data_IF_688572558348
#
_entry.id   IF_688572558348
#
_cell.length_a   1.000
_cell.length_b   1.000
_cell.length_c   1.000
_cell.angle_alpha   90.00
_cell.angle_beta   90.00
_cell.angle_gamma   90.00
#
_symmetry.space_group_name_H-M   'P 1'
#
loop_
_entity.id
_entity.type
_entity.pdbx_description
1 polymer ?
#
# COMPACT_ATOMS: atom_id res chain seq x y z
N UNK A 1 -55.77 2.16 -19.88
CA UNK A 1 -54.70 1.49 -19.43
C UNK A 1 -53.67 2.22 -20.24
N UNK A 2 -53.11 3.24 -19.47
CA UNK A 2 -51.49 3.86 -20.46
C UNK A 2 -50.21 3.30 -20.07
N UNK A 3 -49.72 2.54 -21.18
CA UNK A 3 -48.51 1.74 -21.10
C UNK A 3 -47.35 2.59 -21.22
N UNK A 4 -47.14 3.18 -19.46
CA UNK A 4 -45.88 3.76 -19.67
C UNK A 4 -44.73 3.14 -20.01
N UNK A 5 -43.84 3.96 -21.42
CA UNK A 5 -42.92 3.12 -22.28
C UNK A 5 -41.95 3.81 -21.02
N UNK A 6 -41.08 2.85 -20.10
CA UNK A 6 -39.87 3.10 -19.50
C UNK A 6 -39.45 3.21 -20.34
N UNK A 7 -38.38 4.33 -20.23
CA UNK A 7 -37.51 5.12 -20.61
C UNK A 7 -36.53 4.41 -21.53
N UNK A 8 -36.29 4.06 -22.82
CA UNK A 8 -35.45 2.80 -22.76
C UNK A 8 -33.81 3.70 -22.61
N UNK A 9 -33.46 2.24 -21.36
CA UNK A 9 -32.15 2.90 -20.96
C UNK A 9 -30.92 2.89 -21.97
N UNK A 10 -30.57 3.85 -22.57
CA UNK A 10 -29.30 4.34 -23.10
C UNK A 10 -28.40 3.06 -23.78
N UNK A 11 -28.28 2.57 -24.83
CA UNK A 11 -27.76 1.67 -24.93
C UNK A 11 -26.25 2.10 -24.48
N UNK A 12 -25.39 0.81 -23.80
CA UNK A 12 -24.41 0.78 -23.17
C UNK A 12 -23.48 0.38 -23.81
N UNK A 13 -22.34 0.74 -24.26
CA UNK A 13 -20.90 -0.83 -24.78
C UNK A 13 -20.18 -1.22 -23.67
N UNK A 14 -20.87 -2.83 -24.61
CA UNK A 14 -20.06 -3.78 -23.39
C UNK A 14 -18.65 -3.83 -23.87
N UNK A 15 -17.90 -3.60 -22.52
CA UNK A 15 -16.53 -3.97 -22.13
C UNK A 15 -16.29 -5.00 -21.51
N UNK A 16 -17.00 -6.23 -21.99
CA UNK A 16 -16.33 -7.33 -22.26
C UNK A 16 -14.36 -7.73 -22.48
N UNK A 17 -14.51 -6.96 -23.56
CA UNK A 17 -12.39 -7.51 -24.21
C UNK A 17 -12.06 -6.63 -23.25
N UNK A 18 -11.84 -5.48 -22.76
CA UNK A 18 -11.79 -4.83 -21.84
C UNK A 18 -11.30 -5.37 -20.39
N UNK A 19 -12.41 -5.65 -19.49
CA UNK A 19 -12.32 -7.05 -18.90
C UNK A 19 -10.94 -7.98 -18.75
N UNK A 20 -10.72 -8.42 -20.05
CA UNK A 20 -10.28 -9.33 -20.36
C UNK A 20 -9.04 -9.27 -20.60
N UNK A 21 -9.06 -8.14 -20.90
CA UNK A 21 -7.22 -7.46 -21.13
C UNK A 21 -6.53 -6.81 -19.62
N UNK A 22 -7.68 -6.34 -18.78
CA UNK A 22 -6.95 -5.86 -17.74
C UNK A 22 -7.03 -6.69 -16.78
N UNK A 23 -7.68 -8.31 -16.54
CA UNK A 23 -8.04 -9.39 -16.35
C UNK A 23 -6.65 -10.18 -16.31
N UNK A 24 -5.81 -10.38 -17.14
CA UNK A 24 -4.95 -10.72 -17.91
C UNK A 24 -3.23 -9.49 -16.71
N UNK A 25 -3.84 -8.44 -17.32
CA UNK A 25 -2.64 -7.60 -16.90
C UNK A 25 -2.73 -7.89 -15.62
N UNK A 26 -3.93 -7.77 -14.97
CA UNK A 26 -3.78 -8.40 -13.38
C UNK A 26 -3.09 -9.69 -12.49
N UNK A 27 -3.75 -10.79 -13.78
CA UNK A 27 -2.63 -11.77 -13.50
C UNK A 27 -1.04 -12.02 -13.83
N UNK A 28 -0.63 -11.18 -14.76
CA UNK A 28 0.20 -11.06 -15.05
C UNK A 28 1.39 -10.03 -13.87
N UNK A 29 0.70 -9.29 -13.23
CA UNK A 29 1.29 -8.73 -12.48
C UNK A 29 1.35 -9.51 -10.82
N UNK A 30 0.06 -10.17 -10.55
CA UNK A 30 0.66 -11.64 -9.40
C UNK A 30 1.16 -12.23 -10.30
N UNK A 31 1.98 -12.77 -11.40
CA UNK A 31 3.22 -13.79 -11.77
C UNK A 31 4.39 -12.94 -11.77
N UNK A 32 4.57 -11.82 -12.05
CA UNK A 32 5.87 -10.90 -11.75
C UNK A 32 6.23 -11.30 -10.04
N UNK A 33 4.90 -11.24 -9.23
CA UNK A 33 5.47 -10.83 -7.51
C UNK A 33 5.91 -12.36 -7.35
N UNK A 34 4.96 -13.52 -8.03
CA UNK A 34 5.44 -14.62 -7.76
C UNK A 34 7.12 -14.82 -8.32
N UNK A 35 7.61 -14.53 -9.35
CA UNK A 35 8.60 -14.36 -10.44
C UNK A 35 9.67 -13.95 -8.92
N UNK A 36 9.43 -12.89 -8.61
CA UNK A 36 10.19 -11.94 -7.23
C UNK A 36 10.53 -13.05 -6.27
N UNK A 37 9.44 -13.58 -5.55
CA UNK A 37 9.72 -14.65 -4.73
C UNK A 37 10.68 -15.75 -5.09
N UNK A 38 10.66 -16.17 -6.76
CA UNK A 38 11.56 -17.16 -6.76
C UNK A 38 12.67 -16.70 -7.09
N UNK A 39 13.17 -15.56 -7.46
CA UNK A 39 14.17 -15.19 -7.90
C UNK A 39 14.84 -14.89 -6.24
N UNK A 40 14.09 -14.31 -5.06
CA UNK A 40 14.77 -14.28 -3.83
C UNK A 40 14.91 -15.75 -2.95
N UNK A 41 14.31 -16.68 -3.26
CA UNK A 41 14.49 -18.14 -3.11
C UNK A 41 15.47 -18.51 -3.84
N UNK A 42 15.65 -18.19 -4.92
CA UNK A 42 17.37 -18.80 -5.45
C UNK A 42 18.23 -17.56 -5.42
N UNK A 43 18.34 -17.01 -5.20
CA UNK A 43 19.28 -15.68 -4.47
C UNK A 43 19.52 -16.08 -3.41
N UNK A 44 18.99 -16.89 -2.15
CA UNK A 44 19.15 -17.63 -0.79
C UNK A 44 19.50 -18.82 -1.47
N UNK A 45 19.70 -19.65 -1.99
CA UNK A 45 20.45 -20.86 -2.58
C UNK A 45 21.83 -20.88 -2.76
N UNK A 46 22.14 -19.53 -3.74
CA UNK A 46 23.30 -19.53 -4.44
C UNK A 46 23.99 -18.62 -3.08
N UNK A 47 23.67 -17.78 -1.94
CA UNK A 47 23.82 -17.35 -0.87
C UNK A 47 24.37 -18.62 0.19
N UNK A 48 23.71 -19.35 0.17
CA UNK A 48 23.91 -20.44 1.26
C UNK A 48 25.58 -21.13 0.64
N UNK A 49 25.86 -20.81 -0.54
CA UNK A 49 26.94 -21.81 -0.85
C UNK A 49 28.03 -19.99 -1.05
N UNK A 50 28.14 -19.27 -0.57
CA UNK A 50 29.11 -17.98 -0.91
C UNK A 50 28.94 -17.72 0.68
N UNK A 51 29.45 -18.12 1.79
CA UNK A 51 29.49 -17.43 3.32
C UNK A 51 30.02 -16.26 3.60
N UNK A 52 30.99 -16.05 2.56
CA UNK A 52 31.41 -14.40 2.67
C UNK A 52 30.23 -13.69 2.53
N UNK A 53 28.92 -13.62 1.71
CA UNK A 53 27.90 -13.08 1.44
C UNK A 53 26.86 -13.30 1.90
N UNK A 54 26.81 -14.37 2.65
CA UNK A 54 25.76 -14.66 3.29
C UNK A 54 25.88 -13.87 4.72
N UNK A 55 26.52 -13.33 5.29
CA UNK A 55 26.74 -12.49 6.56
C UNK A 55 25.66 -10.93 6.54
N UNK A 56 25.37 -10.46 4.73
CA UNK A 56 24.89 -9.68 4.50
C UNK A 56 22.87 -9.66 4.57
N UNK A 57 23.10 -10.88 4.50
CA UNK A 57 21.16 -11.08 4.25
C UNK A 57 20.56 -12.22 5.64
N UNK A 58 20.32 -11.10 6.61
CA UNK A 58 19.75 -11.35 7.97
C UNK A 58 18.27 -12.25 7.23
N UNK A 59 18.75 -13.57 7.86
CA UNK A 59 17.27 -14.41 7.76
C UNK A 59 16.04 -13.60 8.11
N UNK A 60 15.75 -12.43 8.89
CA UNK A 60 14.43 -11.72 9.22
C UNK A 60 14.06 -11.27 8.04
N UNK A 61 14.63 -11.21 7.08
CA UNK A 61 14.00 -10.44 6.26
C UNK A 61 13.02 -11.09 5.08
N UNK A 62 13.07 -12.38 5.59
CA UNK A 62 12.30 -13.43 4.63
C UNK A 62 11.27 -14.18 4.35
N UNK A 63 10.59 -13.70 5.89
CA UNK A 63 8.96 -13.79 5.86
C UNK A 63 8.41 -12.77 5.64
N UNK A 64 8.61 -11.56 6.03
CA UNK A 64 8.06 -9.88 5.31
C UNK A 64 7.75 -10.17 4.15
N UNK A 65 9.00 -10.59 3.00
CA UNK A 65 9.01 -10.84 1.66
C UNK A 65 8.04 -11.75 0.95
N UNK A 66 8.03 -13.02 1.97
CA UNK A 66 7.42 -14.05 1.19
C UNK A 66 5.76 -13.80 1.69
N UNK A 67 5.80 -13.07 2.40
CA UNK A 67 3.94 -12.87 3.20
C UNK A 67 3.28 -12.15 2.27
N UNK A 68 4.10 -10.77 2.13
CA UNK A 68 3.93 -9.48 1.30
C UNK A 68 3.74 -9.89 0.26
N UNK A 69 4.49 -10.19 -0.86
CA UNK A 69 4.82 -10.76 -1.74
C UNK A 69 3.63 -11.92 -2.57
N UNK A 70 3.58 -12.61 -1.46
CA UNK A 70 2.73 -14.02 -1.59
C UNK A 70 1.45 -13.76 -1.45
N UNK A 71 0.85 -13.35 -0.27
CA UNK A 71 -0.42 -12.45 -0.25
C UNK A 71 -0.82 -11.90 -1.97
N UNK A 72 0.05 -10.54 -2.29
CA UNK A 72 0.06 -9.98 -3.48
C UNK A 72 -0.17 -10.71 -4.47
N UNK A 73 0.48 -11.85 -4.82
CA UNK A 73 0.28 -12.73 -5.67
C UNK A 73 -1.34 -13.39 -6.13
N UNK A 74 -1.45 -14.09 -4.73
CA UNK A 74 -2.99 -14.49 -4.66
C UNK A 74 -3.90 -13.18 -4.83
N UNK A 75 -3.83 -12.34 -4.61
CA UNK A 75 -5.14 -10.99 -4.66
C UNK A 75 -4.97 -10.74 -5.73
N UNK A 76 -4.00 -10.18 -6.61
CA UNK A 76 -4.05 -10.29 -8.19
C UNK A 76 -4.53 -10.93 -9.20
N UNK A 77 -4.22 -12.95 -8.68
CA UNK A 77 -4.44 -13.72 -9.67
C UNK A 77 -5.90 -13.88 -9.30
N UNK A 78 -6.44 -13.48 -8.23
CA UNK A 78 -7.98 -13.50 -7.80
C UNK A 78 -8.93 -12.48 -8.45
N UNK A 79 -8.73 -11.07 -8.04
CA UNK A 79 -8.76 -10.20 -9.20
C UNK A 79 -8.86 -10.41 -10.42
N UNK A 80 -7.50 -10.97 -10.85
CA UNK A 80 -7.46 -10.52 -12.46
C UNK A 80 -8.47 -12.31 -13.08
N UNK A 81 -8.54 -13.30 -12.70
CA UNK A 81 -9.70 -14.02 -12.58
C UNK A 81 -11.29 -13.40 -12.81
N UNK A 82 -11.12 -12.50 -11.34
CA UNK A 82 -12.84 -11.83 -11.01
C UNK A 82 -13.45 -10.89 -12.59
N UNK A 83 -11.97 -10.08 -12.59
CA UNK A 83 -11.90 -9.45 -13.90
C UNK A 83 -12.68 -10.04 -15.25
N UNK A 84 -11.35 -11.21 -15.43
CA UNK A 84 -12.33 -12.06 -16.49
C UNK A 84 -13.33 -12.57 -16.87
N UNK A 85 -14.00 -12.72 -15.40
CA UNK A 85 -15.65 -13.22 -15.30
C UNK A 85 -16.17 -11.92 -15.39
N UNK A 86 -16.12 -11.03 -15.14
CA UNK A 86 -16.81 -9.80 -15.22
C UNK A 86 -17.72 -9.63 -13.95
N UNK A 87 -16.96 -10.21 -12.68
CA UNK A 87 -17.39 -10.06 -11.30
C UNK A 87 -17.58 -8.30 -10.69
N UNK A 88 -18.77 -8.38 -10.28
CA UNK A 88 -19.16 -6.65 -9.40
C UNK A 88 -17.94 -6.33 -8.37
N UNK A 89 -17.89 -7.45 -7.74
CA UNK A 89 -17.10 -6.80 -6.57
C UNK A 89 -15.11 -6.69 -7.02
N UNK A 90 -15.12 -7.66 -8.22
CA UNK A 90 -13.58 -7.40 -8.59
C UNK A 90 -13.23 -5.95 -9.14
N UNK A 91 -14.40 -5.42 -10.07
CA UNK A 91 -14.47 -4.21 -10.13
C UNK A 91 -13.97 -3.26 -9.49
N UNK A 92 -14.71 -3.30 -8.20
CA UNK A 92 -15.28 -2.53 -6.83
C UNK A 92 -13.17 -2.10 -5.97
N UNK A 93 -12.97 -3.71 -6.10
CA UNK A 93 -11.89 -3.66 -4.83
C UNK A 93 -10.36 -3.33 -6.52
N UNK A 94 -10.36 -3.59 -7.22
CA UNK A 94 -9.81 -2.89 -8.69
C UNK A 94 -9.05 -1.89 -8.20
N UNK A 95 -10.92 -0.92 -8.34
CA UNK A 95 -10.57 0.50 -8.65
C UNK A 95 -10.51 1.19 -7.40
N UNK A 96 -10.52 0.32 -5.86
CA UNK A 96 -10.02 0.80 -4.80
C UNK A 96 -8.65 0.89 -4.44
N UNK A 97 -8.34 -0.49 -4.91
CA UNK A 97 -6.86 -0.50 -4.98
C UNK A 97 -6.04 0.10 -6.02
N UNK A 98 -6.65 0.76 -7.16
CA UNK A 98 -6.35 1.50 -8.17
C UNK A 98 -5.91 3.13 -7.65
N UNK A 99 -6.90 3.40 -7.12
CA UNK A 99 -6.74 4.57 -6.21
C UNK A 99 -5.99 4.83 -4.94
N UNK A 100 -5.48 3.62 -4.33
CA UNK A 100 -4.56 3.72 -3.37
C UNK A 100 -3.11 3.79 -3.41
N UNK A 101 -3.03 2.66 -4.50
CA UNK A 101 -1.99 2.68 -5.58
C UNK A 101 -1.02 3.82 -5.93
N UNK A 102 -2.44 4.56 -6.83
CA UNK A 102 -2.03 5.63 -7.46
C UNK A 102 -1.94 7.24 -6.57
N UNK A 103 -2.49 7.34 -5.31
CA UNK A 103 -2.24 8.11 -4.67
C UNK A 103 -1.16 7.81 -4.22
N UNK A 104 -0.37 6.78 -3.44
CA UNK A 104 0.79 5.78 -2.93
C UNK A 104 1.82 6.77 -3.87
N UNK A 105 1.64 6.05 -5.43
CA UNK A 105 2.62 6.26 -6.45
C UNK A 105 2.80 7.40 -6.55
N UNK A 106 2.15 8.47 -7.13
CA UNK A 106 2.38 9.96 -7.18
C UNK A 106 3.19 10.64 -5.89
N UNK A 107 3.27 10.03 -4.54
CA UNK A 107 3.73 10.44 -3.29
C UNK A 107 5.08 9.79 -3.87
N UNK A 108 4.95 8.42 -3.73
CA UNK A 108 6.55 7.95 -3.67
C UNK A 108 7.32 8.45 -4.97
N UNK A 109 6.66 8.93 -6.50
CA UNK A 109 7.76 9.21 -7.22
C UNK A 109 7.73 10.70 -6.78
N UNK A 110 7.35 11.86 -6.05
CA UNK A 110 7.51 12.94 -5.63
C UNK A 110 8.43 12.81 -4.29
N UNK A 111 8.16 12.11 -3.54
CA UNK A 111 9.41 11.86 -2.51
C UNK A 111 10.71 10.92 -3.06
N UNK A 112 10.79 10.45 -4.83
CA UNK A 112 12.06 10.24 -5.20
C UNK A 112 12.97 11.34 -5.32
N UNK A 113 12.18 12.58 -5.87
CA UNK A 113 13.07 13.57 -6.39
C UNK A 113 14.05 14.09 -4.98
N UNK A 114 14.02 13.91 -3.96
CA UNK A 114 14.57 14.09 -2.75
C UNK A 114 15.39 13.23 -2.22
N UNK A 115 14.89 11.64 -2.85
CA UNK A 115 15.75 10.55 -2.56
C UNK A 115 17.02 10.31 -3.46
N UNK A 116 16.97 10.61 -4.79
CA UNK A 116 17.69 10.67 -5.57
C UNK A 116 18.98 11.14 -5.37
N UNK A 117 19.74 12.02 -4.83
CA UNK A 117 20.86 12.49 -5.19
C UNK A 117 21.69 11.63 -3.69
N UNK A 118 20.96 11.05 -2.32
CA UNK A 118 21.25 9.93 -1.60
C UNK A 118 21.65 8.50 -2.46
N UNK A 119 21.02 7.96 -3.76
CA UNK A 119 20.61 6.97 -4.45
C UNK A 119 22.25 7.00 -5.45
N UNK A 120 22.48 8.23 -5.40
CA UNK A 120 23.82 8.74 -6.46
C UNK A 120 25.10 8.34 -5.43
N UNK A 121 25.12 8.76 -4.43
CA UNK A 121 25.91 8.67 -3.23
C UNK A 121 26.57 7.35 -3.00
N UNK A 122 25.37 6.41 -2.76
CA UNK A 122 25.32 5.04 -2.23
C UNK A 122 26.33 4.76 -3.55
N UNK A 123 25.36 4.50 -4.99
CA UNK A 123 25.82 4.49 -6.24
C UNK A 123 27.50 4.52 -6.16
N UNK A 124 27.70 5.43 -6.01
CA UNK A 124 29.14 6.06 -6.06
C UNK A 124 30.51 5.11 -5.36
N UNK A 125 29.63 5.09 -3.84
CA UNK A 125 30.75 4.38 -2.72
C UNK A 125 30.59 3.19 -2.99
N UNK A 126 29.57 2.32 -3.15
CA UNK A 126 29.63 0.85 -3.82
C UNK A 126 30.44 0.72 -4.98
N UNK A 127 30.50 1.70 -6.22
CA UNK A 127 31.46 0.91 -7.47
C UNK A 127 32.92 1.15 -6.84
N UNK A 128 33.04 2.81 -6.26
CA UNK A 128 34.74 2.92 -5.48
C UNK A 128 34.72 1.06 -4.03
N UNK A 129 34.36 0.82 -3.95
CA UNK A 129 34.36 -0.56 -3.05
C UNK A 129 34.67 -1.76 -3.86
N UNK A 130 33.83 -1.46 -5.09
CA UNK A 130 34.40 -2.57 -5.85
C UNK A 130 35.41 -2.08 -6.89
N UNK A 131 36.17 -1.23 -6.67
CA UNK A 131 36.73 -0.66 -7.45
C UNK A 131 37.01 -0.60 -9.02
N UNK A 132 35.37 -0.26 -9.06
CA UNK A 132 34.91 0.30 -10.28
C UNK A 132 34.77 2.38 -10.40
N UNK A 133 35.00 2.37 -11.78
CA UNK A 133 34.15 4.14 -11.88
C UNK A 133 33.19 3.64 -13.05
N UNK A 134 31.92 4.15 -12.04
CA UNK A 134 31.17 4.00 -12.77
C UNK A 134 31.19 5.60 -13.80
N UNK A 135 30.75 5.57 -14.83
CA UNK A 135 30.58 6.54 -15.96
C UNK A 135 29.53 7.22 -15.71
N UNK A 136 29.25 8.89 -15.96
CA UNK A 136 27.90 9.40 -15.76
C UNK A 136 26.92 8.77 -16.66
N UNK A 137 27.23 8.47 -18.20
CA UNK A 137 26.03 7.80 -19.00
C UNK A 137 25.80 6.91 -18.33
N UNK A 138 26.35 6.05 -17.50
CA UNK A 138 25.70 4.38 -16.70
C UNK A 138 24.93 5.20 -16.00
N UNK A 139 25.12 6.44 -14.79
CA UNK A 139 24.65 6.69 -13.20
C UNK A 139 23.15 7.13 -14.33
N UNK A 140 23.10 8.24 -15.09
CA UNK A 140 21.93 8.61 -15.29
C UNK A 140 21.48 7.81 -16.13
N UNK A 141 21.36 7.06 -17.11
CA UNK A 141 21.07 5.67 -17.90
C UNK A 141 19.84 4.32 -17.10
N UNK A 142 20.77 4.29 -15.56
CA UNK A 142 20.17 3.94 -14.20
C UNK A 142 18.91 4.58 -13.39
N UNK A 143 19.52 5.86 -13.99
CA UNK A 143 18.41 6.69 -13.12
C UNK A 143 17.05 6.86 -13.88
N UNK A 144 17.38 6.96 -15.23
CA UNK A 144 15.73 6.87 -16.37
C UNK A 144 15.10 5.94 -16.29
N UNK A 145 15.81 4.52 -16.15
CA UNK A 145 15.17 2.83 -15.97
C UNK A 145 14.36 3.04 -15.29
N UNK A 146 14.70 3.80 -13.65
CA UNK A 146 14.76 3.62 -12.18
C UNK A 146 13.13 4.64 -12.31
N UNK A 147 13.51 5.61 -12.69
CA UNK A 147 12.27 6.69 -12.85
C UNK A 147 10.97 6.38 -13.66
N UNK A 148 11.64 5.84 -14.77
CA UNK A 148 10.46 5.67 -15.67
C UNK A 148 10.05 4.19 -15.37
N UNK A 149 10.56 2.88 -14.51
CA UNK A 149 9.82 1.84 -14.31
C UNK A 149 8.60 2.18 -12.92
N UNK A 150 9.39 3.36 -12.20
CA UNK A 150 8.70 3.80 -10.86
C UNK A 150 7.36 4.67 -11.70
N UNK A 151 7.55 5.57 -12.54
CA UNK A 151 6.26 5.94 -13.13
C UNK A 151 5.86 4.99 -13.91
N UNK A 152 5.81 3.96 -14.23
CA UNK A 152 5.01 3.02 -15.15
C UNK A 152 4.17 2.36 -14.15
N UNK A 153 4.78 1.71 -13.04
CA UNK A 153 4.00 0.66 -11.98
C UNK A 153 3.54 1.44 -11.10
N UNK A 154 3.85 2.67 -10.73
CA UNK A 154 3.12 3.70 -9.46
C UNK A 154 2.10 3.89 -10.21
N UNK A 155 2.38 5.06 -11.41
CA UNK A 155 1.37 5.55 -11.72
C UNK A 155 0.58 5.32 -12.95
N UNK A 156 1.17 4.95 -13.82
CA UNK A 156 0.25 4.42 -15.32
C UNK A 156 -0.34 3.32 -14.81
N UNK A 157 0.22 2.13 -14.75
CA UNK A 157 -0.60 1.08 -14.04
C UNK A 157 -1.76 1.51 -13.38
N UNK A 158 -1.34 2.20 -12.02
CA UNK A 158 -2.84 2.01 -11.34
C UNK A 158 -3.59 3.37 -11.78
N UNK A 159 -3.11 4.11 -12.82
CA UNK A 159 -3.84 5.35 -13.47
C UNK A 159 -4.50 4.46 -14.06
N UNK A 160 -4.62 3.55 -15.35
CA UNK A 160 -5.34 3.49 -16.37
C UNK A 160 -6.01 1.91 -15.39
N UNK A 161 -5.70 1.77 -14.68
CA UNK A 161 -7.15 0.53 -13.87
C UNK A 161 -8.12 1.35 -12.97
N UNK A 162 -7.54 2.68 -12.90
CA UNK A 162 -8.56 3.59 -12.16
C UNK A 162 -9.31 4.60 -13.42
N UNK A 163 -8.57 4.61 -14.44
CA UNK A 163 -9.63 5.10 -15.71
C UNK A 163 -10.54 4.17 -16.07
N UNK A 164 -9.80 2.64 -16.32
CA UNK A 164 -10.77 1.76 -16.87
C UNK A 164 -11.96 1.54 -15.77
N UNK A 165 -11.90 1.09 -14.53
CA UNK A 165 -12.63 0.78 -13.33
C UNK A 165 -14.07 1.61 -13.21
N UNK A 166 -13.60 2.86 -13.30
CA UNK A 166 -14.26 4.37 -12.85
C UNK A 166 -15.33 4.15 -13.81
N UNK A 167 -15.15 3.60 -15.68
CA UNK A 167 -15.93 3.81 -16.35
C UNK A 167 -17.58 3.37 -16.68
N UNK A 168 -18.54 4.16 -16.66
CA UNK A 168 -19.65 4.06 -16.29
C UNK A 168 -20.20 2.55 -17.51
N UNK A 169 -19.64 2.41 -18.38
CA UNK A 169 -19.73 1.09 -19.30
C UNK A 169 -19.03 0.30 -18.68
N UNK A 170 -17.95 -0.04 -17.86
CA UNK A 170 -17.22 -1.09 -17.43
C UNK A 170 -17.95 -1.46 -16.28
N UNK A 171 -18.75 -0.92 -15.31
CA UNK A 171 -20.03 -0.87 -14.21
C UNK A 171 -20.93 -1.80 -15.03
N UNK A 172 -21.59 -0.84 -15.67
CA UNK A 172 -22.75 -1.32 -16.74
C UNK A 172 -23.08 -3.39 -17.21
N UNK A 173 -21.41 -3.37 -17.67
CA UNK A 173 -21.25 -4.16 -17.92
C UNK A 173 -21.40 -5.46 -17.23
N UNK A 174 -20.95 -5.44 -15.93
CA UNK A 174 -20.50 -5.98 -14.57
C UNK A 174 -21.83 -6.53 -14.50
N UNK A 175 -22.54 -5.54 -13.76
CA UNK A 175 -23.96 -5.26 -13.50
C UNK A 175 -24.78 -5.94 -14.28
N UNK A 176 -24.95 -6.15 -15.72
CA UNK A 176 -25.66 -7.25 -16.44
C UNK A 176 -25.25 -8.68 -16.49
N UNK A 177 -23.35 -8.72 -16.33
CA UNK A 177 -22.86 -9.75 -16.47
C UNK A 177 -23.09 -10.87 -15.33
N UNK A 178 -23.36 -9.86 -14.07
CA UNK A 178 -23.45 -10.58 -13.10
C UNK A 178 -24.30 -9.95 -11.95
N UNK A 179 -25.50 -10.16 -12.03
CA UNK A 179 -26.57 -9.34 -11.70
C UNK A 179 -27.15 -10.02 -9.88
N UNK A 180 -26.27 -11.06 -10.02
CA UNK A 180 -25.97 -11.62 -7.62
C UNK A 180 -25.32 -10.15 -6.91
N UNK A 181 -25.94 -9.54 -6.01
CA UNK A 181 -25.20 -8.54 -5.47
C UNK A 181 -24.10 -9.43 -4.21
N UNK A 182 -23.23 -8.61 -4.55
CA UNK A 182 -22.01 -8.87 -3.66
C UNK A 182 -21.93 -8.14 -2.44
N UNK A 183 -20.80 -8.57 -2.08
CA UNK A 183 -20.65 -7.74 -0.80
C UNK A 183 -20.13 -6.55 -0.66
N UNK A 184 -19.24 -6.40 -1.68
CA UNK A 184 -18.52 -4.76 -2.25
C UNK A 184 -20.02 -3.74 -2.28
N UNK A 185 -21.50 -4.25 -2.89
CA UNK A 185 -22.37 -3.17 -3.40
C UNK A 185 -22.91 -2.81 -1.85
N UNK A 186 -22.65 -3.24 -0.69
CA UNK A 186 -23.39 -2.93 0.35
C UNK A 186 -22.72 -1.78 1.12
N UNK A 187 -21.36 -1.48 0.67
CA UNK A 187 -20.48 -0.39 0.98
C UNK A 187 -20.05 0.83 -0.01
N UNK A 188 -20.40 1.79 0.07
CA UNK A 188 -20.04 3.26 -0.70
C UNK A 188 -18.27 2.81 -1.15
N UNK A 189 -18.45 2.76 -2.61
CA UNK A 189 -16.65 2.60 -2.87
C UNK A 189 -15.52 3.90 -2.12
N UNK A 190 -15.56 4.67 -1.52
CA UNK A 190 -14.85 5.81 -0.76
C UNK A 190 -14.75 4.91 0.49
N UNK A 191 -15.68 4.22 1.09
CA UNK A 191 -15.45 3.94 2.47
C UNK A 191 -15.43 2.56 2.43
N UNK A 192 -15.16 1.92 1.57
CA UNK A 192 -14.24 0.28 1.20
C UNK A 192 -13.19 0.20 0.73
N UNK A 193 -13.10 1.29 0.19
CA UNK A 193 -11.57 1.62 0.04
C UNK A 193 -10.39 2.12 1.31
N UNK A 194 -11.05 2.64 2.13
CA UNK A 194 -10.62 2.68 3.73
C UNK A 194 -10.64 1.44 4.35
N UNK A 195 -11.60 0.80 3.78
CA UNK A 195 -12.11 -0.97 4.95
C UNK A 195 -10.95 -1.43 4.56
N UNK A 196 -10.62 -1.90 3.27
CA UNK A 196 -9.71 -2.30 2.79
C UNK A 196 -8.24 -2.23 2.82
N UNK A 197 -8.40 -0.91 2.90
CA UNK A 197 -6.77 -0.45 3.65
C UNK A 197 -6.57 -0.63 5.19
N UNK A 198 -7.61 -0.69 5.95
CA UNK A 198 -7.72 -1.60 7.34
C UNK A 198 -7.50 -2.75 7.66
N UNK A 199 -8.21 -3.72 6.67
CA UNK A 199 -7.83 -4.96 6.78
C UNK A 199 -6.50 -5.09 6.80
N UNK A 200 -6.05 -4.88 5.33
CA UNK A 200 -4.49 -4.81 4.47
C UNK A 200 -3.98 -4.58 5.90
N UNK A 201 -3.73 -3.24 6.51
CA UNK A 201 -3.52 -3.09 7.99
C UNK A 201 -2.97 -4.01 8.99
N UNK A 202 -4.44 -4.41 9.40
CA UNK A 202 -4.28 -4.94 10.52
C UNK A 202 -3.61 -6.67 10.29
N UNK A 203 -3.71 -6.80 8.85
CA UNK A 203 -2.66 -8.42 8.58
C UNK A 203 -1.41 -8.04 8.57
N UNK A 204 -1.04 -6.71 7.78
CA UNK A 204 0.29 -6.05 7.77
C UNK A 204 1.11 -5.83 8.83
N UNK A 205 0.26 -5.39 9.82
CA UNK A 205 0.72 -5.13 11.70
C UNK A 205 1.04 -6.64 12.46
N UNK A 206 0.20 -7.77 12.36
CA UNK A 206 0.79 -8.51 12.47
C UNK A 206 1.97 -9.36 11.77
N UNK A 207 1.74 -9.19 10.18
CA UNK A 207 2.85 -9.87 9.34
C UNK A 207 4.24 -9.34 9.72
N UNK A 208 4.41 -7.93 10.23
CA UNK A 208 5.51 -6.96 10.70
C UNK A 208 6.26 -7.14 12.10
N UNK A 209 5.01 -7.96 12.74
CA UNK A 209 6.02 -8.20 14.32
C UNK A 209 6.99 -8.61 14.04
N UNK A 210 7.29 -10.05 13.77
CA UNK A 210 8.62 -10.47 13.64
C UNK A 210 9.84 -9.76 13.23
N UNK A 211 10.07 -8.70 12.58
CA UNK A 211 10.85 -7.69 12.06
C UNK A 211 11.11 -6.66 12.91
N UNK A 212 9.40 -5.81 13.05
CA UNK A 212 9.45 -4.38 13.76
C UNK A 212 9.12 -5.31 15.43
N UNK A 213 8.51 -5.87 15.86
CA UNK A 213 7.46 -6.02 17.12
C UNK A 213 8.64 -5.97 18.40
N UNK A 214 10.26 -5.73 17.88
CA UNK A 214 11.06 -5.55 18.84
C UNK A 214 10.91 -4.20 19.59
N UNK A 215 10.32 -3.14 18.71
CA UNK A 215 10.48 -1.46 19.46
C UNK A 215 9.30 -1.26 18.97
N UNK A 216 8.26 -0.39 20.09
CA UNK A 216 7.19 0.71 19.39
C UNK A 216 7.58 2.10 19.64
N UNK A 217 7.12 2.73 18.66
CA UNK A 217 7.22 4.16 19.29
C UNK A 217 6.16 4.84 19.93
N UNK A 218 6.86 5.49 20.90
CA UNK A 218 5.72 5.76 21.44
C UNK A 218 5.72 7.66 22.20
N UNK A 219 5.69 8.43 21.60
CA UNK A 219 5.60 9.61 22.79
C UNK A 219 7.09 10.10 23.21
N UNK A 220 8.10 9.87 22.43
CA UNK A 220 8.92 10.33 22.63
C UNK A 220 10.51 9.09 22.98
N UNK A 221 9.44 7.80 23.53
CA UNK A 221 9.68 6.50 24.00
C UNK A 221 9.51 5.60 22.93
N UNK A 222 10.87 4.67 23.32
CA UNK A 222 11.03 3.67 22.03
C UNK A 222 10.35 2.15 23.41
N UNK A 223 9.29 1.92 22.67
CA UNK A 223 9.22 0.58 23.70
C UNK A 223 9.83 -0.21 23.15
N UNK A 224 10.15 -1.39 24.01
CA UNK A 224 10.57 -2.56 23.56
C UNK A 224 10.40 -4.04 24.14
N UNK A 225 10.76 -5.38 23.62
CA UNK A 225 10.35 -6.23 23.77
C UNK A 225 8.64 -6.74 23.79
N UNK A 226 8.05 -7.14 25.12
CA UNK A 226 6.94 -8.13 24.83
C UNK A 226 5.64 -6.40 25.03
N UNK A 227 5.82 -5.16 25.23
CA UNK A 227 4.73 -4.33 25.51
C UNK A 227 4.80 -3.91 24.30
N UNK A 228 5.59 -4.16 23.46
CA UNK A 228 5.92 -3.32 22.03
C UNK A 228 4.54 -4.60 20.75
N UNK A 229 5.13 -5.63 21.48
CA UNK A 229 4.30 -6.96 20.74
C UNK A 229 2.92 -6.83 20.95
N UNK A 230 2.42 -6.71 22.10
CA UNK A 230 1.06 -6.28 23.00
C UNK A 230 0.32 -4.69 22.04
N UNK A 231 1.52 -3.58 21.73
CA UNK A 231 0.81 -2.80 21.24
C UNK A 231 0.61 -2.81 19.98
N UNK A 232 1.42 -3.40 18.85
CA UNK A 232 1.56 -3.99 17.86
C UNK A 232 -0.09 -5.15 17.25
N UNK A 233 -0.27 -5.99 18.58
CA UNK A 233 -1.28 -6.73 18.42
C UNK A 233 -2.24 -5.96 19.11
N UNK A 234 -2.30 -5.12 20.23
CA UNK A 234 -3.88 -4.12 19.92
C UNK A 234 -4.25 -3.56 19.03
N UNK A 235 -3.44 -2.89 18.34
CA UNK A 235 -3.50 -1.64 17.18
C UNK A 235 -3.79 -2.73 15.40
N UNK A 236 -3.39 -3.70 15.59
CA UNK A 236 -4.33 -4.76 14.93
C UNK A 236 -5.20 -5.31 14.42
N UNK A 237 -5.98 -5.47 16.24
CA UNK A 237 -6.99 -5.84 16.58
C UNK A 237 -7.89 -4.48 16.57
N UNK A 238 -7.37 -3.67 16.84
CA UNK A 238 -8.44 -1.94 16.30
C UNK A 238 -8.74 -1.91 14.77
N UNK A 239 -7.86 -1.79 14.30
CA UNK A 239 -7.84 -2.25 12.80
C UNK A 239 -8.63 -2.45 12.18
N UNK A 240 -8.73 -4.20 12.42
CA UNK A 240 -9.85 -4.83 11.96
C UNK A 240 -11.06 -4.66 12.59
N UNK A 241 -11.48 -4.52 13.81
CA UNK A 241 -12.38 -3.77 14.44
C UNK A 241 -12.94 -2.75 13.75
N UNK A 242 -12.49 -1.77 13.35
CA UNK A 242 -12.61 -0.03 12.71
C UNK A 242 -13.23 -0.53 11.11
N UNK A 243 -12.14 -1.55 10.46
CA UNK A 243 -12.84 -2.25 8.81
C UNK A 243 -13.97 -2.63 9.12
N UNK A 244 -14.49 -3.09 10.26
CA UNK A 244 -15.62 -3.83 10.30
C UNK A 244 -16.81 -2.67 10.34
N UNK A 245 -16.28 -1.94 11.59
CA UNK A 245 -17.58 -0.96 11.73
C UNK A 245 -17.38 0.07 10.88
N UNK A 246 -15.83 0.60 10.25
CA UNK A 246 -16.67 0.96 8.33
C UNK A 246 -17.45 0.74 7.81
N UNK A 247 -17.44 -0.94 7.32
CA UNK A 247 -17.85 -1.53 6.07
C UNK A 247 -19.62 -1.38 6.95
N UNK A 248 -19.83 -1.71 8.86
CA UNK A 248 -21.45 -1.50 8.46
C UNK A 248 -21.70 0.14 8.63
N UNK A 249 -20.97 1.32 8.44
CA UNK A 249 -21.53 2.15 8.31
C UNK A 249 -21.55 2.57 9.74
N UNK A 250 -20.32 2.26 11.09
CA UNK A 250 -21.07 2.73 12.14
C UNK A 250 -20.24 4.17 12.60
N UNK A 251 -21.04 5.28 12.97
CA UNK A 251 -19.95 6.37 13.35
C UNK A 251 -19.33 6.18 14.11
N UNK A 252 -19.05 5.55 15.59
CA UNK A 252 -18.02 5.43 16.26
C UNK A 252 -16.72 4.71 15.61
N UNK A 253 -16.82 3.84 14.30
CA UNK A 253 -15.57 3.63 13.96
C UNK A 253 -15.08 4.73 12.70
N UNK A 254 -15.56 5.27 12.63
CA UNK A 254 -15.37 6.87 11.20
C UNK A 254 -14.23 7.19 12.79
N UNK A 255 -15.21 8.11 14.09
CA UNK A 255 -14.49 8.76 14.97
C UNK A 255 -13.07 8.45 15.64
N UNK A 256 -13.27 6.94 15.92
CA UNK A 256 -12.16 6.23 16.86
C UNK A 256 -10.98 6.21 16.02
N UNK A 257 -11.14 6.15 14.45
CA UNK A 257 -9.95 5.78 13.85
C UNK A 257 -9.60 7.18 13.62
N UNK A 258 -10.46 8.32 13.16
CA UNK A 258 -10.03 9.54 13.09
C UNK A 258 -9.33 10.38 14.48
N UNK A 259 -9.79 9.92 15.64
CA UNK A 259 -8.93 10.24 16.82
C UNK A 259 -7.34 9.27 16.74
N UNK A 260 -7.50 8.24 16.63
CA UNK A 260 -6.02 7.68 15.86
C UNK A 260 -4.92 8.09 15.00
N UNK A 261 -5.81 8.81 14.26
CA UNK A 261 -4.75 9.60 13.13
C UNK A 261 -4.11 10.48 13.82
N UNK A 262 -5.34 11.33 14.37
CA UNK A 262 -4.01 12.71 15.40
C UNK A 262 -3.36 12.06 16.68
N UNK A 263 -3.30 10.81 17.08
CA UNK A 263 -2.98 10.28 18.41
C UNK A 263 -1.57 9.66 17.32
N UNK A 264 -1.66 8.80 16.48
CA UNK A 264 -0.07 8.60 15.71
C UNK A 264 0.38 9.83 15.19
N UNK A 265 -0.02 11.05 14.67
CA UNK A 265 0.27 11.83 13.73
C UNK A 265 1.17 12.99 14.82
N UNK A 266 0.72 13.33 16.23
CA UNK A 266 1.21 13.42 17.39
C UNK A 266 2.65 12.76 18.20
N UNK A 267 1.84 11.77 18.00
CA UNK A 267 3.12 10.58 18.67
C UNK A 267 4.65 10.51 17.42
N UNK A 268 4.19 10.52 16.31
CA UNK A 268 5.32 10.72 15.36
C UNK A 268 6.15 11.33 15.48
N UNK A 269 5.24 12.86 15.34
CA UNK A 269 6.14 14.40 15.75
C UNK A 269 6.94 14.36 16.86
N UNK A 270 6.23 14.14 17.69
CA UNK A 270 7.14 13.81 19.30
C UNK A 270 8.46 13.02 19.27
N UNK A 271 7.98 11.61 18.63
CA UNK A 271 8.91 10.22 18.59
C UNK A 271 10.29 10.93 17.67
N UNK A 272 10.03 11.36 16.73
CA UNK A 272 10.79 11.59 15.19
C UNK A 272 12.02 13.36 15.51
N UNK A 273 11.49 13.79 16.32
CA UNK A 273 11.80 15.06 16.52
C UNK A 273 13.36 14.57 17.08
N UNK A 274 14.11 15.61 16.79
CA UNK A 274 15.80 15.74 17.67
C UNK A 274 16.53 14.50 17.11
N UNK A 275 16.15 13.20 15.96
CA UNK A 275 16.83 12.00 16.05
C UNK A 275 16.81 10.89 16.54
N UNK A 276 15.21 10.58 17.50
CA UNK A 276 14.51 9.77 17.55
C UNK A 276 14.23 8.43 16.45
N UNK A 277 14.37 8.83 15.09
CA UNK A 277 14.31 7.83 14.36
C UNK A 277 15.67 6.76 14.04
N UNK A 278 16.75 7.10 14.53
CA UNK A 278 18.09 6.81 14.33
C UNK A 278 17.91 5.84 16.12
N UNK A 279 17.57 6.17 17.00
CA UNK A 279 17.45 5.54 17.69
C UNK A 279 16.47 4.43 18.05
N UNK A 280 15.09 4.74 16.94
CA UNK A 280 14.42 3.19 16.70
C UNK A 280 14.84 2.58 15.98
N UNK A 281 15.50 2.50 14.92
CA UNK A 281 16.44 1.78 14.22
C UNK A 281 17.33 1.05 14.95
N UNK A 282 18.08 1.72 15.41
CA UNK A 282 18.78 1.08 16.69
C UNK A 282 18.15 -0.25 17.12
N UNK A 283 16.91 0.53 18.06
CA UNK A 283 16.20 -0.71 19.27
C UNK A 283 15.62 -1.83 18.08
N UNK A 284 15.04 -2.07 17.06
CA UNK A 284 14.48 -2.88 16.36
C UNK A 284 15.59 -3.74 16.05
N UNK A 285 17.00 -3.43 16.04
CA UNK A 285 18.32 -4.57 15.83
C UNK A 285 18.39 -4.33 14.62
N UNK A 286 18.74 -3.22 13.95
CA UNK A 286 19.27 -3.26 12.21
C UNK A 286 20.65 -3.07 12.74
N UNK A 287 21.75 -3.70 11.98
CA UNK A 287 23.36 -3.49 11.88
C UNK A 287 23.68 -2.66 11.78
N UNK A 288 25.14 -2.31 12.10
CA UNK A 288 25.90 -0.64 11.92
C UNK A 288 25.80 -0.18 10.90
N UNK A 289 25.68 -1.17 9.61
CA UNK A 289 26.35 -0.69 8.82
C UNK A 289 25.09 -0.68 7.56
N UNK A 290 23.89 -0.33 8.13
CA UNK A 290 22.74 -0.12 7.45
C UNK A 290 22.09 0.99 8.56
N UNK A 291 22.87 1.29 9.68
CA UNK A 291 22.32 2.30 9.98
C UNK A 291 23.26 3.19 10.13
N UNK A 292 24.48 3.40 9.13
CA UNK A 292 25.13 4.33 8.76
C UNK A 292 24.55 4.31 7.16
N UNK A 293 24.04 3.37 6.78
CA UNK A 293 23.67 3.62 5.40
C UNK A 293 22.32 4.55 5.11
N UNK A 294 21.44 4.17 6.40
CA UNK A 294 20.68 5.17 6.82
C UNK A 294 20.73 6.28 7.45
N UNK A 295 21.51 6.69 8.00
CA UNK A 295 22.55 8.21 8.75
C UNK A 295 23.13 8.76 7.19
N UNK A 296 23.32 8.60 6.15
CA UNK A 296 23.50 8.85 4.93
C UNK A 296 22.61 9.66 4.08
N UNK A 297 21.69 8.82 4.26
CA UNK A 297 19.67 9.55 3.71
C UNK A 297 19.86 10.83 4.99
N UNK A 298 20.10 11.61 4.45
CA UNK A 298 20.04 13.24 4.87
C UNK A 298 18.19 13.14 4.82
N UNK A 299 17.10 12.91 4.36
CA UNK A 299 15.71 12.73 4.16
C UNK A 299 15.23 11.95 5.24
N UNK A 300 15.97 11.60 6.22
CA UNK A 300 15.42 10.84 6.85
C UNK A 300 15.94 11.43 8.83
N UNK A 301 16.84 12.24 8.59
CA UNK A 301 17.39 12.75 9.54
C UNK A 301 16.28 14.13 9.64
N UNK A 302 15.64 14.99 8.89
CA UNK A 302 15.50 16.17 8.87
C UNK A 302 14.09 16.31 9.55
N UNK A 303 13.80 17.73 9.74
CA UNK A 303 12.12 17.81 10.31
C UNK A 303 11.14 17.39 9.28
N UNK A 304 11.33 17.65 7.57
CA UNK A 304 10.74 16.84 6.13
C UNK A 304 9.90 16.08 6.64
N UNK A 305 10.30 15.04 7.28
CA UNK A 305 9.79 13.65 7.53
C UNK A 305 8.23 14.32 7.91
N UNK A 306 8.47 15.02 9.41
CA UNK A 306 7.50 15.50 10.51
C UNK A 306 6.44 16.44 9.45
N UNK A 307 6.95 17.63 8.88
CA UNK A 307 5.96 18.04 7.92
C UNK A 307 5.35 17.28 7.23
N UNK A 308 6.00 16.46 6.28
CA UNK A 308 5.03 15.43 5.26
C UNK A 308 3.94 14.75 6.03
N UNK A 309 4.41 13.95 7.11
CA UNK A 309 3.51 13.33 7.96
C UNK A 309 2.58 14.29 8.82
N UNK A 310 2.32 15.16 9.24
CA UNK A 310 1.61 15.88 9.66
C UNK A 310 0.83 16.48 7.69
N UNK A 311 1.19 16.87 7.20
CA UNK A 311 0.64 17.29 6.16
C UNK A 311 -0.28 16.12 5.44
N UNK A 312 0.06 15.01 5.31
CA UNK A 312 -0.61 13.25 5.05
C UNK A 312 -1.74 13.33 6.01
N UNK A 313 -1.51 13.05 7.40
CA UNK A 313 -2.49 13.72 8.26
C UNK A 313 -3.93 14.29 8.28
N UNK A 314 -3.52 15.86 8.30
CA UNK A 314 -4.18 16.83 7.47
C UNK A 314 -5.00 16.26 6.75
N UNK A 315 -4.44 15.82 5.39
CA UNK A 315 -5.08 16.15 4.37
C UNK A 315 -6.06 14.42 4.57
N UNK A 316 -6.02 13.29 5.37
CA UNK A 316 -6.24 12.24 5.50
C UNK A 316 -7.61 12.20 6.58
N UNK A 317 -7.58 13.42 7.57
CA UNK A 317 -8.42 13.98 8.58
C UNK A 317 -9.64 14.29 7.71
N UNK A 318 -8.90 15.39 6.52
CA UNK A 318 -9.78 16.10 5.45
C UNK A 318 -10.65 15.16 4.94
N UNK A 319 -10.21 13.65 4.33
CA UNK A 319 -10.71 12.77 3.93
C UNK A 319 -11.95 12.25 4.81
N UNK A 320 -11.42 11.53 6.12
CA UNK A 320 -12.06 11.06 7.01
C UNK A 320 -13.68 11.84 6.96
N UNK A 321 -13.27 13.43 7.41
CA UNK A 321 -14.59 14.15 7.71
C UNK A 321 -15.51 14.65 6.61
N UNK A 322 -14.54 14.10 5.25
CA UNK A 322 -15.66 14.07 3.64
C UNK A 322 -16.58 12.55 3.84
N UNK A 323 -15.50 11.45 4.58
CA UNK A 323 -17.00 10.19 4.63
C UNK A 323 -18.06 10.34 5.37
N UNK A 324 -18.11 11.33 6.14
CA UNK A 324 -19.10 11.61 7.23
C UNK A 324 -20.25 11.37 6.76
N UNK A 325 -20.17 12.17 5.32
CA UNK A 325 -21.80 11.70 4.66
C UNK A 325 -22.50 10.77 4.63
N UNK A 326 -21.65 9.39 4.36
CA UNK A 326 -22.00 7.99 4.13
C UNK A 326 -22.40 7.54 5.77
N UNK A 327 -22.67 7.99 6.57
CA UNK A 327 -22.58 7.60 8.23
C UNK A 327 -24.08 8.36 8.47
N UNK A 328 -24.71 9.10 7.78
CA UNK A 328 -25.83 10.07 8.47
C UNK A 328 -26.97 9.59 8.17
N UNK A 329 -27.18 8.43 6.91
CA UNK A 329 -28.10 8.28 6.12
C UNK A 329 -28.99 7.33 7.15
N UNK A 330 -29.90 7.75 7.94
CA UNK A 330 -30.87 6.54 8.67
C UNK A 330 -31.36 5.71 7.23
N UNK A 331 -31.49 4.26 7.66
CA UNK A 331 -32.47 3.23 6.66
C UNK A 331 -34.02 4.36 6.55
N UNK A 332 -33.73 5.01 5.58
CA UNK A 332 -35.85 5.00 5.08
C UNK A 332 -36.08 3.37 5.06
N UNK A 333 -36.79 2.96 6.49
CA UNK A 333 -37.56 1.72 6.00
C UNK A 333 -39.03 2.10 5.01
N UNK A 334 -38.45 1.51 4.26
CA UNK A 334 -39.85 1.72 2.80
C UNK A 334 -40.11 0.10 3.29
N UNK A 335 -41.37 0.66 4.25
CA UNK A 335 -42.44 -0.45 4.52
C UNK A 335 -43.56 -0.31 2.86
#
# INVERSE_FOLDING_TARGET
MGTETSPLAAPYKDRKAGLIVFGILEILIGAFFLFSLAATAVSRVVLAHRPELAQQYQGSTLWPTLLINGGLVVVFVWLGIGSLLARRWARAISLCLGWIGLISGVIACVSMAWVLPAIDAAMQQAAEQNGQHLSAGIVVFVKILTVSMMLLMYVIIPGALVLFYRSRHVRLTCETRDPVERWTDRCPLPVLALVLLLAFSAVAMVMTIPLYGRAFPFFGMIITGAPALVLFGAFAVFCGAAARGLYRLQPWALWSYAVVVVVFAINSAVTFTGGGLMRYYEAIGLPEAQLKQIEAMKLLQTDSLIWFGTAAALVFLGYLIWLRKYFTTAPTAVG
#
